data_IF_284432783630
#
_entry.id   IF_284432783630
#
_cell.length_a   1.000
_cell.length_b   1.000
_cell.length_c   1.000
_cell.angle_alpha   90.00
_cell.angle_beta   90.00
_cell.angle_gamma   90.00
#
_symmetry.space_group_name_H-M   'P 1'
#
loop_
_entity.id
_entity.type
_entity.pdbx_description
1 polymer ?
#
# COMPACT_ATOMS: atom_id res chain seq x y z
N UNK A 1 9.50 -13.60 6.77
CA UNK A 1 8.50 -12.23 6.54
C UNK A 1 8.94 -11.46 7.49
N UNK A 2 9.14 -10.18 7.64
CA UNK A 2 9.28 -9.06 8.15
C UNK A 2 8.52 -7.70 7.91
N UNK A 3 7.98 -7.48 6.77
CA UNK A 3 7.17 -6.44 7.01
C UNK A 3 6.27 -6.67 5.88
N UNK A 4 4.88 -6.31 5.99
CA UNK A 4 3.91 -6.76 5.01
C UNK A 4 3.10 -4.92 4.99
N UNK A 5 2.94 -4.75 3.71
CA UNK A 5 1.73 -3.69 3.24
C UNK A 5 0.79 -4.15 2.59
N UNK A 6 -0.69 -3.52 3.31
CA UNK A 6 -2.30 -4.02 3.10
C UNK A 6 -2.43 -2.94 2.51
N UNK A 7 -2.86 -2.73 0.94
CA UNK A 7 -3.97 -1.93 0.87
C UNK A 7 -5.15 -2.06 0.97
N UNK A 8 -5.60 -0.79 1.97
CA UNK A 8 -7.12 -0.66 2.35
C UNK A 8 -7.39 0.76 1.77
N UNK A 9 -9.11 0.67 0.85
CA UNK A 9 -9.35 1.97 0.13
C UNK A 9 -10.24 2.92 0.82
N UNK A 10 -10.48 2.74 2.19
CA UNK A 10 -11.37 3.53 2.65
C UNK A 10 -12.14 2.06 3.78
N UNK A 11 -13.54 2.96 4.46
CA UNK A 11 -14.47 1.79 4.86
C UNK A 11 -14.75 0.52 3.92
N UNK A 12 -15.80 -0.40 4.53
CA UNK A 12 -16.36 -1.55 4.31
C UNK A 12 -16.86 -1.66 2.86
N UNK A 13 -17.65 -0.28 2.66
CA UNK A 13 -18.13 -0.13 1.18
C UNK A 13 -17.25 -0.01 0.22
N UNK A 14 -16.06 1.09 0.70
CA UNK A 14 -15.52 1.60 -0.71
C UNK A 14 -14.72 0.53 -0.58
N UNK A 15 -13.83 -0.14 -0.16
CA UNK A 15 -13.12 -1.61 0.31
C UNK A 15 -13.72 -2.32 -0.77
N UNK A 16 -15.38 -2.90 -0.94
CA UNK A 16 -15.97 -3.71 -2.01
C UNK A 16 -15.95 -3.25 -3.21
N UNK A 17 -16.28 -1.97 -3.09
CA UNK A 17 -16.77 -0.84 -4.68
C UNK A 17 -15.43 -1.21 -5.42
N UNK A 18 -14.29 -1.23 -4.78
CA UNK A 18 -13.06 -0.91 -5.86
C UNK A 18 -12.24 -1.61 -5.35
N UNK A 19 -12.48 -2.96 -4.87
CA UNK A 19 -11.48 -4.31 -4.95
C UNK A 19 -12.24 -5.14 -6.13
N UNK A 20 -14.07 -5.41 -6.28
CA UNK A 20 -14.41 -5.66 -7.12
C UNK A 20 -13.90 -7.63 -7.08
N UNK A 21 -13.78 -8.29 -6.03
CA UNK A 21 -13.61 -9.55 -6.03
C UNK A 21 -14.33 -10.15 -7.02
N UNK A 22 -13.61 -11.02 -7.46
CA UNK A 22 -14.35 -12.20 -8.60
C UNK A 22 -15.23 -13.34 -7.17
N UNK A 23 -15.25 -13.80 -6.21
CA UNK A 23 -15.47 -14.28 -5.16
C UNK A 23 -15.82 -13.22 -4.17
N UNK A 24 -16.87 -12.30 -3.83
CA UNK A 24 -16.93 -11.63 -2.17
C UNK A 24 -16.91 -12.29 -1.40
N UNK A 25 -17.64 -13.44 -1.26
CA UNK A 25 -17.82 -14.62 -0.45
C UNK A 25 -16.65 -14.94 0.29
N UNK A 26 -15.67 -15.18 -0.40
CA UNK A 26 -13.68 -15.38 -0.26
C UNK A 26 -13.16 -14.31 0.34
N UNK A 27 -13.22 -13.18 -0.12
CA UNK A 27 -12.60 -12.39 -0.32
C UNK A 27 -13.03 -10.81 -0.18
N UNK A 28 -13.31 -10.76 0.81
CA UNK A 28 -14.06 -9.32 1.61
C UNK A 28 -12.90 -8.46 2.57
N UNK A 29 -13.70 -7.25 3.13
CA UNK A 29 -13.18 -6.33 3.98
C UNK A 29 -12.87 -7.33 5.14
N UNK A 30 -13.71 -8.03 5.57
CA UNK A 30 -13.61 -9.03 6.81
C UNK A 30 -12.51 -9.80 6.73
N UNK A 31 -11.93 -10.23 5.81
CA UNK A 31 -10.72 -11.46 5.30
C UNK A 31 -9.63 -10.68 5.47
N UNK A 32 -9.29 -9.39 4.81
CA UNK A 32 -8.24 -8.39 5.03
C UNK A 32 -7.76 -8.09 6.27
N UNK A 33 -9.08 -7.39 7.33
CA UNK A 33 -8.87 -7.16 8.75
C UNK A 33 -9.08 -8.51 9.51
N UNK A 34 -8.95 -9.43 9.10
CA UNK A 34 -8.83 -10.97 9.75
C UNK A 34 -7.20 -11.05 9.50
N UNK A 35 -6.88 -11.26 8.57
CA UNK A 35 -5.37 -11.24 7.56
C UNK A 35 -4.72 -10.17 8.45
N UNK A 36 -4.86 -8.74 8.47
CA UNK A 36 -4.31 -7.66 9.04
C UNK A 36 -3.92 -8.06 10.57
N UNK A 37 -5.24 -8.65 11.46
CA UNK A 37 -4.81 -8.69 12.83
C UNK A 37 -3.88 -10.31 12.96
N UNK A 38 -4.41 -11.34 12.22
CA UNK A 38 -3.06 -12.65 12.02
C UNK A 38 -1.88 -12.20 12.27
N UNK A 39 -1.04 -10.88 11.04
CA UNK A 39 0.15 -10.96 11.08
C UNK A 39 0.23 -10.14 12.28
N UNK A 40 -0.48 -9.09 12.70
CA UNK A 40 -0.12 -8.41 13.44
C UNK A 40 0.22 -8.81 14.78
N UNK A 41 -0.23 -9.96 15.01
CA UNK A 41 -0.47 -11.07 16.01
C UNK A 41 0.91 -11.62 16.43
N UNK A 42 0.92 -12.53 15.10
CA UNK A 42 1.90 -12.81 15.06
C UNK A 42 3.46 -11.97 14.82
N UNK A 43 3.28 -10.82 15.23
CA UNK A 43 4.25 -9.58 15.27
C UNK A 43 5.30 -9.03 14.09
N UNK A 44 4.53 -9.47 12.69
CA UNK A 44 4.79 -9.01 11.78
C UNK A 44 4.52 -7.69 11.39
N UNK A 45 5.60 -6.67 10.99
CA UNK A 45 5.09 -5.28 10.77
C UNK A 45 3.70 -5.55 9.50
N UNK A 46 2.94 -4.48 10.03
CA UNK A 46 2.04 -3.96 8.98
C UNK A 46 1.95 -2.72 8.78
N UNK A 47 2.29 -2.73 7.31
CA UNK A 47 1.82 -0.90 6.62
C UNK A 47 0.42 -1.20 6.29
N UNK A 48 -0.04 -0.51 6.72
CA UNK A 48 -2.01 -0.06 6.21
C UNK A 48 -1.93 1.09 5.34
N UNK A 49 -1.47 0.95 3.76
CA UNK A 49 -2.00 1.95 2.84
C UNK A 49 -3.51 2.23 2.72
N UNK A 50 -3.75 3.41 2.79
CA UNK A 50 -5.13 3.70 2.56
C UNK A 50 -5.87 4.40 0.98
N UNK A 51 -5.76 4.15 0.00
CA UNK A 51 -5.61 4.89 -1.19
C UNK A 51 -6.91 6.27 -0.88
N UNK A 52 -7.13 6.98 -1.01
CA UNK A 52 -7.52 8.41 -0.91
C UNK A 52 -7.91 9.08 -2.28
N UNK A 53 -9.66 9.51 -2.38
CA UNK A 53 -9.50 10.41 -3.46
C UNK A 53 -10.95 11.30 -2.94
N UNK A 54 -11.19 12.09 -3.76
CA UNK A 54 -12.57 13.05 -3.66
C UNK A 54 -13.77 12.24 -3.11
N UNK A 55 -14.18 10.88 -3.31
CA UNK A 55 -15.52 9.85 -3.36
C UNK A 55 -15.27 9.59 -2.27
N UNK A 56 -13.79 8.72 -1.46
CA UNK A 56 -13.97 8.71 -0.45
C UNK A 56 -13.73 9.16 1.00
N UNK A 57 -13.40 10.07 0.31
CA UNK A 57 -12.58 11.19 1.47
C UNK A 57 -13.78 11.76 3.30
N UNK A 58 -14.81 11.99 2.16
CA UNK A 58 -15.80 12.17 3.41
C UNK A 58 -16.08 10.95 4.35
N UNK A 59 -15.77 9.83 4.09
CA UNK A 59 -16.20 8.71 5.33
C UNK A 59 -14.42 8.31 5.46
N UNK A 60 -13.11 8.79 5.52
CA UNK A 60 -12.23 8.65 5.60
C UNK A 60 -11.85 8.68 7.31
N UNK A 61 -12.56 9.94 8.18
CA UNK A 61 -12.49 10.05 9.62
C UNK A 61 -13.20 8.90 9.98
N UNK A 62 -14.27 8.96 9.27
CA UNK A 62 -14.88 7.37 10.30
C UNK A 62 -14.06 6.44 10.08
N UNK A 63 -13.45 5.98 9.07
CA UNK A 63 -12.61 4.71 8.99
C UNK A 63 -11.64 4.66 9.48
N UNK A 64 -10.54 6.03 9.94
CA UNK A 64 -9.81 6.00 10.83
C UNK A 64 -10.01 5.76 12.28
N UNK A 65 -11.93 6.57 12.81
CA UNK A 65 -11.81 5.52 14.17
C UNK A 65 -12.00 4.30 13.96
N UNK A 66 -12.25 3.60 13.08
CA UNK A 66 -12.56 1.98 12.82
C UNK A 66 -11.37 1.55 13.42
N UNK A 67 -10.13 1.80 12.60
CA UNK A 67 -8.50 1.67 12.81
C UNK A 67 -7.83 1.61 14.19
N UNK A 68 -8.38 2.89 14.57
CA UNK A 68 -8.16 3.50 16.14
C UNK A 68 -8.62 2.00 16.92
N UNK A 69 -9.61 1.91 17.03
CA UNK A 69 -10.35 1.23 17.66
C UNK A 69 -9.87 -0.75 17.37
N UNK A 70 -9.48 -0.95 16.04
CA UNK A 70 -8.90 -2.25 15.48
C UNK A 70 -7.62 -2.41 16.37
N UNK A 71 -6.38 -1.43 15.74
CA UNK A 71 -4.81 -1.52 16.49
C UNK A 71 -4.32 -0.36 16.82
N UNK A 72 -4.88 0.45 17.21
CA UNK A 72 -4.34 1.81 18.02
C UNK A 72 -3.31 1.43 18.66
N UNK A 73 -2.10 1.95 19.42
CA UNK A 73 -1.20 1.73 20.03
C UNK A 73 -0.21 0.61 19.86
N UNK A 74 -0.74 -0.54 18.68
CA UNK A 74 0.11 -1.57 18.43
C UNK A 74 1.47 -1.21 17.35
N UNK A 75 2.53 -1.14 18.12
CA UNK A 75 3.97 -0.89 17.91
C UNK A 75 4.12 -1.67 16.49
N UNK A 76 3.37 -2.50 16.19
CA UNK A 76 3.65 -3.23 14.63
C UNK A 76 2.72 -3.10 13.56
N UNK A 77 2.16 -1.83 13.77
CA UNK A 77 1.13 -1.75 13.10
C UNK A 77 1.02 -0.48 12.62
N UNK A 78 1.08 0.25 11.46
CA UNK A 78 1.16 1.68 10.69
C UNK A 78 0.46 1.62 9.74
N UNK A 79 -0.01 3.23 10.15
CA UNK A 79 -1.21 4.00 8.88
C UNK A 79 -0.91 5.01 8.42
N UNK A 80 -0.74 5.25 6.86
CA UNK A 80 -0.98 6.18 6.48
C UNK A 80 -1.59 5.99 5.17
N UNK A 81 -2.15 7.60 4.88
CA UNK A 81 -2.68 8.44 4.02
C UNK A 81 -1.91 8.11 2.41
N UNK A 82 -2.99 7.90 1.30
CA UNK A 82 -2.06 8.24 0.06
C UNK A 82 -3.11 8.54 -1.00
N UNK A 83 -2.81 10.02 -1.81
CA UNK A 83 -3.95 10.04 -2.67
C UNK A 83 -3.87 9.32 -4.14
N UNK A 84 -4.73 8.76 -4.25
CA UNK A 84 -4.98 7.88 -5.52
C UNK A 84 -3.88 8.26 -6.61
N UNK A 85 -3.22 7.78 -7.56
CA UNK A 85 -2.13 7.81 -8.44
C UNK A 85 -3.23 8.87 -9.83
N UNK A 86 -4.21 8.44 -9.92
CA UNK A 86 -5.36 9.28 -11.17
C UNK A 86 -4.85 10.61 -10.68
N UNK A 87 -5.24 10.94 -9.28
CA UNK A 87 -5.41 11.98 -9.52
C UNK A 87 -4.35 12.98 -9.11
N UNK A 88 -2.86 12.59 -9.28
CA UNK A 88 -1.44 13.16 -9.57
C UNK A 88 -1.72 13.99 -10.88
N UNK A 89 -1.59 15.52 -10.76
CA UNK A 89 -1.97 16.35 -11.51
C UNK A 89 -3.16 17.14 -12.51
N UNK A 90 -4.14 16.15 -11.58
CA UNK A 90 -5.80 17.25 -11.68
C UNK A 90 -5.97 18.46 -10.67
N UNK A 91 -6.86 18.93 -11.08
CA UNK A 91 -6.72 20.46 -9.95
C UNK A 91 -7.38 19.96 -8.32
N UNK A 92 -7.64 18.42 -8.71
CA UNK A 92 -8.48 18.21 -7.42
C UNK A 92 -7.15 17.80 -6.38
N UNK A 93 -5.89 17.25 -7.20
CA UNK A 93 -4.74 17.07 -6.44
C UNK A 93 -4.44 17.80 -4.79
N UNK A 94 -4.08 18.79 -4.90
CA UNK A 94 -3.54 19.93 -3.71
C UNK A 94 -4.86 19.96 -2.74
N UNK A 95 -6.16 20.31 -3.35
CA UNK A 95 -7.00 20.20 -1.88
C UNK A 95 -7.33 18.55 -1.40
N UNK A 96 -7.35 17.20 -2.43
CA UNK A 96 -6.69 16.18 -1.47
C UNK A 96 -5.63 15.90 -0.48
N UNK A 97 -4.22 16.31 -0.86
CA UNK A 97 -3.81 16.44 0.15
C UNK A 97 -3.50 16.89 1.12
N UNK A 98 -4.49 18.34 0.96
CA UNK A 98 -4.43 19.19 2.02
C UNK A 98 -5.24 18.51 2.77
N UNK A 99 -6.26 17.70 2.67
CA UNK A 99 -7.53 17.56 3.37
C UNK A 99 -6.72 15.66 4.26
N UNK A 100 -6.04 15.06 3.33
CA UNK A 100 -4.89 13.96 4.01
C UNK A 100 -4.27 14.42 5.03
N UNK A 101 -3.28 15.43 5.04
CA UNK A 101 -2.25 16.44 5.61
C UNK A 101 -2.95 16.73 7.32
N UNK A 102 -4.44 16.84 6.84
CA UNK A 102 -5.40 17.74 8.26
C UNK A 102 -5.51 16.33 8.79
N UNK A 103 -5.59 14.84 8.79
CA UNK A 103 -5.72 14.22 9.36
C UNK A 103 -5.14 13.16 9.47
N UNK A 104 -3.83 13.45 9.66
CA UNK A 104 -2.39 13.27 10.00
C UNK A 104 -2.52 13.07 11.52
N UNK A 105 -2.90 13.97 11.73
CA UNK A 105 -2.72 14.60 13.58
C UNK A 105 -3.78 13.14 14.30
N UNK A 106 -4.92 13.06 13.69
CA UNK A 106 -5.49 11.60 13.95
C UNK A 106 -4.99 10.71 14.28
N UNK A 107 -3.86 10.07 13.05
CA UNK A 107 -3.67 8.81 12.99
C UNK A 107 -2.44 8.68 13.97
N UNK A 108 -1.58 9.93 14.10
CA UNK A 108 -0.82 10.13 15.36
C UNK A 108 -1.43 10.20 16.46
N UNK A 109 -2.42 10.40 16.61
CA UNK A 109 -2.97 10.43 17.94
C UNK A 109 -3.39 8.69 18.32
N UNK A 110 -3.78 7.91 17.93
CA UNK A 110 -4.25 6.77 18.13
C UNK A 110 -2.96 5.79 17.60
N UNK A 111 -1.69 6.30 17.88
CA UNK A 111 -0.28 5.39 18.19
C UNK A 111 0.13 5.41 16.40
N UNK A 112 -0.71 4.99 15.07
CA UNK A 112 -0.75 4.45 14.06
C UNK A 112 0.22 5.23 13.32
N UNK A 113 0.85 6.54 13.06
CA UNK A 113 2.01 6.69 12.87
C UNK A 113 2.81 6.36 12.23
N UNK A 114 3.21 6.07 11.21
CA UNK A 114 4.63 5.83 10.50
C UNK A 114 6.15 6.36 11.54
N UNK A 115 6.86 6.01 11.84
CA UNK A 115 7.86 6.55 12.49
C UNK A 115 8.01 7.92 11.33
N UNK A 116 8.50 8.82 11.59
CA UNK A 116 9.07 9.72 10.12
C UNK A 116 10.55 9.35 10.49
N UNK A 117 10.86 8.38 9.30
CA UNK A 117 12.56 8.61 8.82
C UNK A 117 12.90 9.97 8.83
N UNK A 118 13.59 10.57 10.05
CA UNK A 118 13.90 12.09 9.74
C UNK A 118 15.26 11.63 8.30
N UNK A 119 14.84 12.68 7.11
CA UNK A 119 15.47 13.01 6.52
C UNK A 119 17.18 13.33 6.86
N UNK A 120 17.85 11.71 7.17
CA UNK A 120 19.39 12.51 7.28
C UNK A 120 19.60 13.26 6.10
N UNK A 121 20.05 14.47 6.85
CA UNK A 121 20.82 15.53 5.81
C UNK A 121 22.22 14.65 4.87
N UNK A 122 22.41 14.51 3.75
CA UNK A 122 23.32 13.97 2.94
C UNK A 122 22.83 12.59 2.56
N UNK A 123 22.06 11.50 2.32
CA UNK A 123 21.36 10.38 2.37
C UNK A 123 20.27 10.49 0.95
N UNK A 124 21.18 11.46 -0.02
CA UNK A 124 20.44 11.14 -1.06
C UNK A 124 20.64 10.12 -2.06
N UNK A 125 20.14 8.75 -1.83
CA UNK A 125 20.44 8.43 -2.80
C UNK A 125 19.92 7.91 -3.93
N UNK A 126 20.40 7.82 -5.04
CA UNK A 126 20.19 8.48 -6.12
C UNK A 126 18.79 6.84 -7.20
N UNK A 127 19.09 6.23 -6.19
CA UNK A 127 18.59 4.47 -7.00
C UNK A 127 17.18 4.43 -5.69
N UNK A 128 16.03 5.39 -5.93
CA UNK A 128 15.05 4.87 -5.03
C UNK A 128 13.80 4.34 -5.54
N UNK A 129 14.13 4.05 -7.15
CA UNK A 129 12.92 3.39 -7.99
C UNK A 129 13.57 1.73 -7.74
N UNK A 130 12.76 1.14 -6.99
CA UNK A 130 13.00 -0.40 -7.12
C UNK A 130 13.34 -1.01 -8.50
N UNK A 131 13.13 -0.32 -9.43
CA UNK A 131 13.29 -0.60 -11.08
C UNK A 131 14.70 -0.97 -11.07
N UNK A 132 15.23 0.07 -10.43
CA UNK A 132 16.90 0.27 -10.75
C UNK A 132 17.61 -0.54 -9.81
N UNK A 133 16.98 -1.37 -8.43
CA UNK A 133 18.03 -2.07 -7.63
C UNK A 133 17.39 -3.46 -7.94
N UNK A 134 18.16 -4.10 -9.09
CA UNK A 134 17.34 -5.51 -9.84
C UNK A 134 17.47 -6.71 -8.75
N UNK A 135 18.11 -6.79 -7.99
CA UNK A 135 18.07 -7.54 -7.00
C UNK A 135 17.42 -7.57 -5.36
N UNK A 136 16.73 -6.46 -5.97
CA UNK A 136 15.73 -6.34 -4.32
C UNK A 136 14.56 -6.55 -4.27
N UNK A 137 13.93 -7.00 -6.08
CA UNK A 137 12.42 -6.74 -5.66
C UNK A 137 12.08 -7.20 -7.19
N UNK A 138 11.19 -8.30 -7.13
CA UNK A 138 10.63 -8.96 -8.34
C UNK A 138 8.75 -8.66 -8.28
N UNK A 139 8.37 -8.16 -9.33
CA UNK A 139 6.95 -7.96 -9.23
C UNK A 139 6.17 -9.38 -10.11
N UNK A 140 5.90 -10.31 -9.62
CA UNK A 140 4.76 -10.83 -10.11
C UNK A 140 3.46 -10.84 -10.27
N UNK A 141 3.16 -10.73 -12.26
CA UNK A 141 2.22 -10.05 -12.48
C UNK A 141 1.22 -11.71 -12.50
N UNK A 142 -0.79 -11.00 -12.20
CA UNK A 142 -1.47 -12.15 -12.34
C UNK A 142 -1.46 -13.42 -13.32
N UNK A 143 -0.59 -13.22 -13.90
CA UNK A 143 -0.30 -14.15 -15.54
C UNK A 143 0.86 -14.94 -14.94
N UNK A 144 1.72 -14.90 -13.66
CA UNK A 144 3.26 -15.34 -13.37
C UNK A 144 3.96 -15.28 -13.87
N UNK A 145 3.87 -13.75 -14.45
CA UNK A 145 5.24 -13.41 -15.75
C UNK A 145 6.01 -12.18 -14.44
N UNK A 146 7.06 -11.68 -14.43
CA UNK A 146 8.51 -11.51 -13.72
C UNK A 146 8.76 -9.74 -14.12
N UNK A 147 9.07 -8.95 -13.81
CA UNK A 147 9.04 -7.60 -13.78
C UNK A 147 9.73 -7.12 -12.51
N UNK A 148 10.74 -6.10 -13.41
CA UNK A 148 11.41 -5.29 -12.20
C UNK A 148 10.33 -3.77 -11.23
N UNK A 149 9.17 -3.40 -12.37
CA UNK A 149 8.14 -2.57 -11.98
C UNK A 149 6.53 -3.22 -12.92
N UNK A 150 5.45 -3.01 -11.82
CA UNK A 150 3.82 -3.21 -12.38
C UNK A 150 4.05 -2.16 -13.17
N UNK A 151 4.93 -1.23 -13.26
CA UNK A 151 4.15 -0.18 -14.83
C UNK A 151 5.28 -0.22 -15.86
N UNK A 152 5.72 -1.74 -16.31
CA UNK A 152 6.76 -1.97 -17.33
C UNK A 152 6.21 -2.23 -17.90
N UNK A 153 5.70 -2.25 -19.63
CA UNK A 153 5.09 -2.78 -20.59
C UNK A 153 5.22 -4.16 -20.68
N UNK A 154 4.12 -5.25 -20.94
CA UNK A 154 4.01 -6.50 -21.30
C UNK A 154 5.25 -7.01 -22.13
N UNK A 155 5.98 -6.42 -22.82
CA UNK A 155 6.86 -6.73 -23.58
C UNK A 155 8.01 -6.98 -22.79
N UNK A 156 8.17 -6.98 -21.38
CA UNK A 156 9.43 -6.33 -20.76
C UNK A 156 9.46 -6.91 -19.83
N UNK A 157 8.71 -8.12 -19.68
CA UNK A 157 8.73 -9.44 -18.65
C UNK A 157 10.20 -10.40 -18.99
N UNK A 158 10.78 -10.38 -17.99
CA UNK A 158 12.02 -10.93 -18.09
C UNK A 158 11.98 -12.77 -17.27
N UNK A 159 11.32 -13.13 -17.06
CA UNK A 159 10.73 -14.54 -17.14
C UNK A 159 9.26 -14.18 -16.67
N UNK A 160 9.13 -15.85 -15.61
CA UNK A 160 7.97 -16.39 -15.08
C UNK A 160 7.98 -17.35 -14.00
N UNK A 161 7.12 -17.58 -13.39
CA UNK A 161 7.03 -18.55 -11.81
C UNK A 161 7.18 -20.08 -12.15
N UNK A 162 7.09 -20.25 -13.75
CA UNK A 162 7.01 -21.96 -14.03
C UNK A 162 8.86 -21.94 -14.85
N UNK A 163 9.09 -20.96 -15.65
CA UNK A 163 10.20 -21.19 -16.71
C UNK A 163 11.31 -20.55 -15.74
N UNK A 164 11.62 -19.72 -14.67
CA UNK A 164 12.14 -18.66 -13.93
C UNK A 164 12.69 -17.74 -14.69
N UNK A 165 13.94 -17.24 -14.65
CA UNK A 165 14.72 -16.02 -15.95
C UNK A 165 14.81 -17.18 -17.25
N UNK A 166 13.92 -16.01 -18.39
CA UNK A 166 13.96 -16.57 -19.42
C UNK A 166 14.57 -15.60 -20.44
N UNK A 167 14.82 -14.46 -20.00
CA UNK A 167 15.50 -13.03 -20.79
C UNK A 167 16.71 -12.67 -19.62
N UNK A 168 17.78 -13.32 -19.42
CA UNK A 168 18.41 -12.65 -18.63
C UNK A 168 19.24 -11.28 -18.64
N UNK A 169 19.32 -11.12 -20.35
CA UNK A 169 19.39 -9.59 -20.38
C UNK A 169 18.73 -8.71 -19.75
N UNK A 170 17.63 -8.88 -19.72
CA UNK A 170 16.60 -7.99 -19.06
C UNK A 170 16.14 -7.81 -17.75
N UNK A 171 16.74 -9.50 -16.78
CA UNK A 171 17.12 -9.35 -15.83
C UNK A 171 18.38 -8.48 -15.16
N UNK A 172 19.50 -8.46 -15.99
CA UNK A 172 20.71 -7.76 -15.51
C UNK A 172 20.41 -6.35 -15.97
#
# INVERSE_FOLDING_TARGET
LKTVQVSLDGAREDYALRKRYVQPERHNYDGAMRAIRFLADEGIRVNLRVNVDLENLPRIEGFLDEMGAAFGNRKNVTLYLAALFQEQGSDNYAPLQEAIFALRDKIRAMGLERPSTAWKKGQMTLNHCMADNLDSAIVIMPDGRFFHCEHLPAGQSWGNIFDGVTDPVRYD
#
